data_IF_227687346358
#
_entry.id   IF_227687346358
#
_cell.length_a   1.000
_cell.length_b   1.000
_cell.length_c   1.000
_cell.angle_alpha   90.00
_cell.angle_beta   90.00
_cell.angle_gamma   90.00
#
_symmetry.space_group_name_H-M   'P 1'
#
loop_
_entity.id
_entity.type
_entity.pdbx_description
1 polymer ?
#
# COMPACT_ATOMS: atom_id res chain seq x y z
N UNK A 1 -8.78 -25.58 9.18
CA UNK A 1 -7.38 -26.10 9.30
C UNK A 1 -6.33 -25.23 10.44
N UNK A 2 -6.39 -25.46 11.71
CA UNK A 2 -6.61 -24.53 13.10
C UNK A 2 -5.61 -25.36 13.85
N UNK A 3 -6.07 -26.85 13.58
CA UNK A 3 -5.48 -27.46 14.51
C UNK A 3 -3.81 -28.00 14.42
N UNK A 4 -2.81 -27.86 13.21
CA UNK A 4 -1.91 -27.68 13.02
C UNK A 4 -0.75 -26.78 13.88
N UNK A 5 -1.19 -25.96 14.58
CA UNK A 5 -0.32 -25.26 14.96
C UNK A 5 -0.58 -25.05 16.41
N UNK A 6 -0.68 -25.88 17.21
CA UNK A 6 -0.38 -26.62 18.68
C UNK A 6 0.80 -27.94 18.59
N UNK A 7 1.71 -26.85 19.24
CA UNK A 7 2.86 -27.55 19.62
C UNK A 7 2.24 -28.95 20.37
N UNK A 8 1.77 -29.29 21.44
CA UNK A 8 1.12 -30.28 22.15
C UNK A 8 0.43 -31.19 20.96
N UNK A 9 -0.29 -31.04 20.63
CA UNK A 9 -0.62 -31.99 19.20
C UNK A 9 0.35 -32.50 18.01
N UNK A 10 1.51 -31.51 17.42
CA UNK A 10 2.06 -32.09 16.99
C UNK A 10 3.34 -33.10 18.04
N UNK A 11 3.14 -33.04 18.89
CA UNK A 11 4.44 -33.95 19.88
C UNK A 11 3.13 -35.85 19.77
N UNK A 12 2.13 -35.79 20.13
CA UNK A 12 1.29 -36.33 20.61
C UNK A 12 1.45 -37.35 18.81
N UNK A 13 1.36 -36.35 17.65
CA UNK A 13 1.47 -37.27 16.57
C UNK A 13 2.82 -37.37 16.00
N UNK A 14 4.22 -37.58 16.70
CA UNK A 14 5.85 -37.78 16.81
C UNK A 14 6.16 -36.44 15.99
N UNK A 15 5.76 -35.73 16.00
CA UNK A 15 6.32 -34.16 15.46
C UNK A 15 6.77 -33.70 16.25
N UNK A 16 7.98 -33.99 16.31
CA UNK A 16 8.92 -32.66 16.86
C UNK A 16 9.54 -31.38 15.96
N UNK A 17 8.68 -29.84 15.78
CA UNK A 17 8.77 -28.65 15.35
C UNK A 17 9.98 -28.53 16.26
N UNK A 18 11.35 -28.46 15.75
CA UNK A 18 12.34 -28.03 15.83
C UNK A 18 12.60 -26.25 15.50
N UNK A 19 13.15 -25.39 16.51
CA UNK A 19 13.16 -24.07 16.15
C UNK A 19 12.00 -23.48 15.90
N UNK A 20 11.74 -22.55 16.87
CA UNK A 20 10.67 -21.10 16.84
C UNK A 20 11.30 -20.01 15.92
N UNK A 21 10.28 -19.51 14.88
CA UNK A 21 10.79 -18.44 13.97
C UNK A 21 9.78 -18.92 12.87
N UNK A 22 9.86 -17.63 12.16
CA UNK A 22 9.03 -17.40 11.30
C UNK A 22 9.86 -16.70 9.67
N UNK A 23 9.23 -17.11 8.71
CA UNK A 23 9.83 -16.56 7.61
C UNK A 23 9.27 -15.00 7.00
N UNK A 24 10.30 -14.34 7.36
CA UNK A 24 9.82 -12.87 7.79
C UNK A 24 9.50 -12.32 6.05
N UNK A 25 10.64 -12.83 5.05
CA UNK A 25 10.45 -13.11 3.19
C UNK A 25 9.46 -12.98 2.71
N UNK A 26 8.65 -14.60 3.45
CA UNK A 26 7.36 -15.24 2.58
C UNK A 26 6.08 -14.88 3.83
N UNK A 27 6.40 -13.94 4.57
CA UNK A 27 5.46 -13.32 5.19
C UNK A 27 4.85 -11.99 4.19
N UNK A 28 6.09 -11.35 3.88
CA UNK A 28 5.59 -10.36 3.01
C UNK A 28 5.55 -10.62 1.75
N UNK A 29 5.96 -11.17 1.08
CA UNK A 29 5.42 -12.02 -0.04
C UNK A 29 4.14 -12.26 0.03
N UNK A 30 3.81 -13.05 0.72
CA UNK A 30 2.15 -13.11 1.05
C UNK A 30 1.29 -12.43 1.17
N UNK A 31 2.32 -10.97 1.76
CA UNK A 31 1.23 -9.77 1.73
C UNK A 31 1.06 -8.71 0.60
N UNK A 32 1.96 -9.20 -0.35
CA UNK A 32 2.48 -8.41 -1.68
C UNK A 32 1.51 -8.79 -2.45
N UNK A 33 1.34 -10.11 -2.79
CA UNK A 33 0.61 -11.18 -3.60
C UNK A 33 -0.60 -10.96 -3.03
N UNK A 34 -1.14 -11.00 -2.06
CA UNK A 34 -3.02 -10.70 -1.91
C UNK A 34 -3.18 -9.29 -2.05
N UNK A 35 -2.50 -8.05 -2.14
CA UNK A 35 -2.66 -6.22 -2.53
C UNK A 35 -2.67 -6.57 -3.87
N UNK A 36 -1.55 -7.23 -4.81
CA UNK A 36 -1.58 -7.75 -6.06
C UNK A 36 -2.64 -8.16 -6.55
N UNK A 37 -3.07 -9.02 -5.95
CA UNK A 37 -4.69 -10.36 -6.72
C UNK A 37 -5.77 -9.37 -6.45
N UNK A 38 -6.03 -8.37 -5.22
CA UNK A 38 -7.13 -7.61 -5.06
C UNK A 38 -7.11 -6.46 -6.16
N UNK A 39 -6.11 -5.69 -6.47
CA UNK A 39 -6.09 -4.98 -7.23
C UNK A 39 -6.31 -5.26 -8.72
N UNK A 40 -5.68 -6.29 -8.79
CA UNK A 40 -6.54 -6.99 -10.08
C UNK A 40 -7.49 -7.33 -9.92
N UNK A 41 -7.77 -8.41 -9.77
CA UNK A 41 -9.74 -8.40 -9.73
C UNK A 41 -10.64 -7.37 -9.54
N UNK A 42 -9.97 -6.34 -8.75
CA UNK A 42 -11.00 -4.78 -8.97
C UNK A 42 -10.65 -4.15 -10.73
N UNK A 43 -9.46 -4.34 -11.09
CA UNK A 43 -9.88 -3.73 -12.48
C UNK A 43 -10.54 -4.65 -13.40
N UNK A 44 -10.23 -5.58 -13.26
CA UNK A 44 -11.04 -7.05 -14.14
C UNK A 44 -12.80 -6.48 -13.97
N UNK A 45 -13.05 -6.70 -12.45
CA UNK A 45 -14.83 -6.36 -12.71
C UNK A 45 -15.21 -4.69 -13.03
N UNK A 46 -13.66 -4.13 -12.89
CA UNK A 46 -14.48 -2.65 -13.62
C UNK A 46 -14.57 -2.74 -14.88
N UNK A 47 -13.21 -2.91 -15.76
CA UNK A 47 -13.35 -3.23 -17.17
C UNK A 47 -14.56 -4.06 -17.61
N UNK A 48 -15.28 -5.24 -16.97
CA UNK A 48 -16.23 -6.36 -17.21
C UNK A 48 -17.09 -5.34 -17.12
N UNK A 49 -17.27 -4.46 -16.29
CA UNK A 49 -18.43 -3.48 -16.45
C UNK A 49 -18.42 -2.13 -17.46
N UNK A 50 -17.48 -2.09 -18.42
CA UNK A 50 -17.17 -1.28 -18.90
C UNK A 50 -17.22 0.05 -18.62
N UNK A 51 -16.21 0.34 -17.94
CA UNK A 51 -15.54 1.22 -17.16
C UNK A 51 -14.36 1.56 -17.46
N UNK A 52 -14.03 3.01 -18.29
CA UNK A 52 -12.79 3.33 -18.97
C UNK A 52 -11.50 3.33 -17.57
N UNK A 53 -10.73 2.85 -17.67
CA UNK A 53 -9.61 3.49 -16.35
C UNK A 53 -8.65 4.13 -17.11
N UNK A 54 -8.16 5.22 -16.63
CA UNK A 54 -7.36 6.25 -16.80
C UNK A 54 -6.46 6.24 -16.15
N UNK A 55 -4.96 5.52 -16.36
CA UNK A 55 -3.90 5.44 -15.13
C UNK A 55 -3.03 6.75 -15.05
N UNK A 56 -2.91 7.31 -14.31
CA UNK A 56 -2.36 8.43 -14.19
C UNK A 56 -2.69 9.82 -13.01
N UNK A 57 -1.90 10.84 -12.77
CA UNK A 57 -2.86 11.83 -12.28
C UNK A 57 -3.68 12.60 -12.54
N UNK A 58 -4.81 13.06 -12.32
CA UNK A 58 -6.20 13.71 -12.68
C UNK A 58 -6.04 15.44 -12.02
N UNK A 59 -5.89 16.23 -12.66
CA UNK A 59 -6.41 18.02 -12.38
C UNK A 59 -7.62 18.66 -12.71
N UNK A 60 -8.59 19.11 -11.66
CA UNK A 60 -9.44 19.87 -12.05
C UNK A 60 -9.16 21.29 -12.69
N UNK A 61 -9.89 21.96 -13.91
CA UNK A 61 -9.65 22.86 -14.70
C UNK A 61 -11.00 23.58 -13.95
N UNK A 62 -9.74 25.06 -14.29
CA UNK A 62 -11.19 25.75 -14.02
C UNK A 62 -12.54 25.95 -14.47
N UNK A 63 -13.02 25.81 -15.83
CA UNK A 63 -14.40 24.70 -16.51
C UNK A 63 -14.64 23.74 -15.47
N UNK A 64 -15.80 23.69 -14.78
CA UNK A 64 -16.47 22.64 -14.62
C UNK A 64 -16.57 21.47 -15.64
N UNK A 65 -16.12 20.23 -15.39
CA UNK A 65 -16.41 19.14 -16.01
C UNK A 65 -14.92 18.69 -17.19
N UNK A 66 -14.07 19.92 -17.01
CA UNK A 66 -12.90 19.35 -17.36
C UNK A 66 -11.48 18.92 -16.44
N UNK A 67 -11.23 17.81 -17.14
CA UNK A 67 -10.14 16.67 -16.16
C UNK A 67 -8.93 16.95 -16.81
N UNK A 68 -7.37 17.15 -16.60
CA UNK A 68 -6.26 16.72 -16.86
C UNK A 68 -5.49 15.46 -16.57
N UNK A 69 -5.65 14.32 -17.57
CA UNK A 69 -5.06 13.04 -17.73
C UNK A 69 -3.54 13.23 -18.24
N UNK A 70 -2.71 13.25 -17.27
CA UNK A 70 -1.84 13.61 -17.75
C UNK A 70 -0.87 12.09 -18.03
N UNK A 71 -0.39 12.29 -19.73
CA UNK A 71 -0.13 13.55 -20.24
C UNK A 71 -1.09 13.70 -21.34
N UNK A 72 -1.59 15.36 -21.45
CA UNK A 72 -2.18 15.76 -22.03
C UNK A 72 -3.86 15.57 -22.67
N UNK A 73 -4.40 14.73 -22.33
CA UNK A 73 -5.64 14.57 -22.21
C UNK A 73 -6.74 14.91 -21.34
N UNK A 74 -7.50 16.06 -21.82
CA UNK A 74 -8.95 16.45 -21.34
C UNK A 74 -9.93 15.84 -21.37
N UNK A 75 -10.75 15.01 -20.57
CA UNK A 75 -11.64 14.23 -20.42
C UNK A 75 -12.76 15.63 -19.83
N UNK A 76 -13.71 15.17 -20.28
CA UNK A 76 -15.24 15.92 -20.09
C UNK A 76 -16.65 15.00 -19.42
N UNK A 77 -16.84 15.55 -18.48
CA UNK A 77 -17.66 14.99 -17.68
C UNK A 77 -18.69 15.45 -17.29
N UNK A 78 -20.35 15.40 -16.76
CA UNK A 78 -21.07 16.31 -16.47
C UNK A 78 -21.40 16.20 -15.02
N UNK A 79 -20.99 14.74 -14.52
CA UNK A 79 -20.83 14.50 -13.18
C UNK A 79 -19.63 13.85 -12.87
N UNK A 80 -19.36 14.76 -11.46
CA UNK A 80 -17.88 14.28 -10.91
C UNK A 80 -17.48 14.01 -9.63
N UNK A 81 -17.11 13.03 -9.16
CA UNK A 81 -16.76 12.61 -7.64
C UNK A 81 -15.27 12.18 -7.63
N UNK A 82 -14.84 13.05 -6.19
CA UNK A 82 -13.84 12.97 -5.92
C UNK A 82 -13.20 11.92 -4.56
N UNK A 83 -12.42 11.36 -5.23
CA UNK A 83 -12.04 10.23 -4.27
C UNK A 83 -10.63 10.40 -4.13
N UNK A 84 -10.00 10.81 -3.85
CA UNK A 84 -8.14 11.16 -3.87
C UNK A 84 -7.68 10.56 -3.11
N UNK A 85 -8.09 9.80 -1.97
CA UNK A 85 -7.77 9.44 -0.99
C UNK A 85 -7.06 10.32 0.37
N UNK A 86 -6.44 9.84 1.18
CA UNK A 86 -5.67 10.79 2.34
C UNK A 86 -4.20 10.20 2.34
N UNK A 87 -3.46 11.54 2.53
CA UNK A 87 -1.84 11.24 2.84
C UNK A 87 -1.49 10.83 4.70
N UNK A 88 -0.66 10.17 4.87
CA UNK A 88 -0.50 10.27 6.36
C UNK A 88 -0.03 11.25 7.16
N UNK A 89 -0.09 12.07 8.22
CA UNK A 89 0.54 12.98 8.85
C UNK A 89 1.72 12.70 9.27
N UNK A 90 2.19 13.66 8.50
CA UNK A 90 3.91 13.96 8.73
C UNK A 90 4.23 14.59 9.87
N UNK A 91 4.68 14.69 11.00
CA UNK A 91 4.97 15.65 12.20
C UNK A 91 6.32 16.29 11.19
N UNK A 92 6.16 17.65 11.89
CA UNK A 92 7.53 18.45 11.48
C UNK A 92 8.87 17.83 12.07
N UNK A 93 9.87 18.41 10.75
CA UNK A 93 10.89 17.57 11.49
C UNK A 93 11.37 16.24 11.32
N UNK A 94 10.08 15.95 10.82
CA UNK A 94 10.44 14.05 10.21
C UNK A 94 10.67 14.22 8.78
N UNK A 95 11.36 13.30 7.70
CA UNK A 95 11.36 12.96 6.90
C UNK A 95 10.80 11.58 6.25
N UNK A 96 9.91 10.99 5.57
CA UNK A 96 9.87 9.90 5.50
C UNK A 96 10.43 9.56 3.81
N UNK A 97 11.07 8.39 3.95
CA UNK A 97 11.64 7.89 2.54
C UNK A 97 11.85 6.49 2.40
N UNK A 98 9.81 5.97 2.36
CA UNK A 98 9.59 4.70 2.31
C UNK A 98 10.09 3.51 2.86
N UNK A 99 11.38 3.38 3.89
CA UNK A 99 12.37 2.60 3.94
C UNK A 99 12.26 2.74 5.86
N UNK A 100 12.70 4.07 6.01
CA UNK A 100 13.44 4.64 6.99
C UNK A 100 12.66 6.09 7.59
N UNK A 101 12.58 6.05 8.85
CA UNK A 101 12.15 7.69 9.37
C UNK A 101 13.52 8.54 9.43
N UNK A 102 13.86 9.79 9.02
CA UNK A 102 14.77 10.52 9.51
C UNK A 102 13.97 11.75 10.25
N UNK A 103 14.77 12.02 11.55
CA UNK A 103 14.47 12.93 12.36
C UNK A 103 15.77 14.12 12.00
N UNK A 104 15.33 15.31 12.12
CA UNK A 104 16.34 16.58 11.36
C UNK A 104 16.08 17.10 13.06
N UNK A 105 16.88 17.37 13.96
CA UNK A 105 16.94 18.87 14.87
C UNK A 105 18.07 19.79 14.64
N UNK A 106 17.09 20.46 14.02
CA UNK A 106 17.97 22.31 14.14
C UNK A 106 18.93 23.09 15.02
N UNK A 107 19.38 22.15 15.51
CA UNK A 107 20.51 22.26 16.41
C UNK A 107 22.00 21.26 16.59
N UNK A 108 22.82 21.64 15.86
CA UNK A 108 24.13 20.71 15.88
C UNK A 108 23.72 19.90 14.75
N UNK A 109 24.79 19.68 13.97
CA UNK A 109 24.88 18.49 12.78
C UNK A 109 25.17 17.10 13.35
N UNK A 110 23.88 16.83 13.59
CA UNK A 110 24.16 15.19 14.35
C UNK A 110 22.53 14.57 13.96
N UNK A 111 22.12 14.40 12.64
CA UNK A 111 21.06 13.62 12.19
C UNK A 111 21.12 11.87 12.84
N UNK A 112 20.28 12.22 13.94
CA UNK A 112 19.96 10.66 14.16
C UNK A 112 19.23 9.90 13.23
N UNK A 113 19.49 8.88 12.93
CA UNK A 113 19.15 7.78 12.18
C UNK A 113 18.07 6.50 13.21
N UNK A 114 16.83 7.12 13.54
CA UNK A 114 15.90 6.05 13.97
C UNK A 114 15.27 4.45 13.10
N UNK A 115 16.35 3.43 13.82
CA UNK A 115 15.72 2.63 12.98
C UNK A 115 14.79 1.43 13.90
N UNK A 116 13.64 1.69 13.79
CA UNK A 116 12.74 0.75 14.30
C UNK A 116 12.92 -0.77 13.75
#
# INVERSE_FOLDING_TARGET
>A
MRELQSEHHMKALGLQVAATGYDRQGVADHATNLALKIRSNLTNSMKALGVDILTGFGSILCDIGKLDHSPGNIVTAKDVIFATGSVPFVPKGIEVDGEIFSLSLLHDDQTFLLKV
#
